data_IF_814866802767
#
_entry.id   IF_814866802767
#
_cell.length_a   1.000
_cell.length_b   1.000
_cell.length_c   1.000
_cell.angle_alpha   90.00
_cell.angle_beta   90.00
_cell.angle_gamma   90.00
#
_symmetry.space_group_name_H-M   'P 1'
#
loop_
_entity.id
_entity.type
_entity.pdbx_description
1 polymer ?
#
# COMPACT_ATOMS: atom_id res chain seq x y z
N UNK A 1 4.62 -19.86 6.33
CA UNK A 1 4.24 -18.12 6.11
C UNK A 1 5.86 -17.47 5.90
N UNK A 2 5.43 -16.70 5.02
CA UNK A 2 6.79 -16.24 3.93
C UNK A 2 7.23 -15.07 4.96
N UNK A 3 7.97 -14.82 5.58
CA UNK A 3 8.68 -13.27 6.18
C UNK A 3 8.89 -12.44 4.64
N UNK A 4 8.42 -11.24 5.51
CA UNK A 4 8.65 -10.82 3.55
C UNK A 4 10.25 -10.24 4.03
N UNK A 5 11.28 -10.23 2.40
CA UNK A 5 12.24 -10.24 2.09
C UNK A 5 12.86 -8.88 2.28
N UNK A 6 11.48 -7.81 2.63
CA UNK A 6 12.09 -6.35 2.86
C UNK A 6 11.40 -5.98 4.10
N UNK A 7 12.09 -5.32 4.47
CA UNK A 7 12.01 -4.35 6.53
C UNK A 7 11.07 -3.17 6.25
N UNK A 8 10.53 -2.80 4.88
CA UNK A 8 10.22 -1.78 4.69
C UNK A 8 8.80 -1.99 3.56
N UNK A 9 7.49 -1.45 3.69
CA UNK A 9 6.89 -1.82 2.88
C UNK A 9 6.26 -0.32 2.54
N UNK A 10 5.66 -0.13 0.95
CA UNK A 10 4.63 0.97 0.86
C UNK A 10 3.85 0.73 0.17
N UNK A 11 2.75 1.41 0.52
CA UNK A 11 1.23 1.30 0.60
C UNK A 11 0.68 2.25 -0.28
N UNK A 12 -0.60 2.41 -0.68
CA UNK A 12 -0.90 3.63 -1.81
C UNK A 12 -2.67 3.92 -1.37
N UNK A 13 -3.27 4.53 -1.37
CA UNK A 13 -4.54 4.97 -1.46
C UNK A 13 -5.13 4.66 -3.38
N UNK A 14 -6.55 4.93 -3.34
CA UNK A 14 -6.81 5.31 -4.86
C UNK A 14 -6.12 6.91 -4.94
N UNK A 15 -5.80 7.67 -4.32
CA UNK A 15 -5.78 9.00 -4.91
C UNK A 15 -4.49 9.44 -5.69
N UNK A 16 -3.31 8.95 -5.38
CA UNK A 16 -2.44 8.74 -6.88
C UNK A 16 -1.33 7.48 -6.97
N UNK A 17 -1.74 6.75 -7.55
CA UNK A 17 -1.34 5.50 -7.17
C UNK A 17 0.09 5.60 -8.52
N UNK A 18 0.07 6.32 -8.76
CA UNK A 18 1.11 6.92 -10.50
C UNK A 18 2.62 7.34 -9.41
N UNK A 19 2.43 8.13 -8.41
CA UNK A 19 3.49 8.85 -7.90
C UNK A 19 3.56 7.23 -6.56
N UNK A 20 2.78 6.63 -6.01
CA UNK A 20 3.48 5.64 -5.47
C UNK A 20 4.47 4.79 -6.07
N UNK A 21 4.19 4.50 -7.40
CA UNK A 21 4.90 3.44 -8.18
C UNK A 21 6.23 3.96 -8.50
N UNK A 22 6.25 5.43 -8.96
CA UNK A 22 7.32 6.33 -9.06
C UNK A 22 8.63 5.70 -7.44
N UNK A 23 7.88 6.08 -6.66
CA UNK A 23 8.21 6.54 -5.41
C UNK A 23 9.36 4.83 -5.26
N UNK A 24 8.39 3.70 -5.27
CA UNK A 24 8.52 2.26 -5.25
C UNK A 24 10.02 2.06 -5.76
N UNK A 25 9.65 2.32 -7.13
CA UNK A 25 10.74 2.07 -8.19
C UNK A 25 12.05 3.17 -7.92
N UNK A 26 11.94 3.73 -7.39
CA UNK A 26 12.79 5.06 -6.86
C UNK A 26 13.56 3.93 -5.36
N UNK A 27 13.36 3.15 -4.69
CA UNK A 27 13.45 2.77 -3.40
C UNK A 27 13.82 1.51 -3.66
N UNK A 28 12.86 0.94 -5.06
CA UNK A 28 13.73 -0.52 -5.45
C UNK A 28 12.92 -1.39 -4.37
N UNK A 29 11.78 -0.88 -4.44
CA UNK A 29 10.58 -1.74 -3.46
C UNK A 29 9.38 -2.18 -4.44
N UNK A 30 8.87 -3.10 -4.51
CA UNK A 30 7.40 -3.30 -4.60
C UNK A 30 6.18 -2.33 -4.05
N UNK A 31 5.09 -1.86 -4.14
CA UNK A 31 4.55 -1.05 -3.96
C UNK A 31 3.16 -2.52 -3.27
N UNK A 32 3.36 -2.12 -2.09
CA UNK A 32 1.99 -3.47 -1.57
C UNK A 32 1.06 -4.03 -1.98
N UNK A 33 0.62 -4.91 -2.08
CA UNK A 33 -0.82 -5.80 -2.54
C UNK A 33 -1.73 -4.94 -1.34
N UNK A 34 -2.73 -3.88 -1.74
CA UNK A 34 -3.64 -3.40 -0.89
C UNK A 34 -4.66 -3.55 -2.06
N UNK A 35 -6.29 -3.76 -1.67
CA UNK A 35 -7.07 -2.90 -2.29
C UNK A 35 -8.00 -2.10 -1.44
N UNK A 36 -8.48 -0.86 -2.14
CA UNK A 36 -8.75 0.30 -1.77
C UNK A 36 -10.15 0.58 -1.99
N UNK A 37 -11.51 0.28 -1.54
CA UNK A 37 -12.66 0.18 -2.71
C UNK A 37 -13.74 0.80 -1.68
N UNK A 38 -14.79 1.64 -2.24
CA UNK A 38 -16.01 1.92 -1.93
C UNK A 38 -17.00 0.77 -1.92
N UNK A 39 -17.64 0.17 -0.65
CA UNK A 39 -19.17 0.03 -0.59
C UNK A 39 -20.06 0.76 -1.19
N UNK A 40 -21.61 -0.36 -1.55
CA UNK A 40 -22.40 0.76 -2.33
C UNK A 40 -23.16 1.86 -1.37
N UNK A 41 -22.68 2.06 -0.26
CA UNK A 41 -23.05 3.11 1.03
C UNK A 41 -22.14 4.05 0.87
N UNK A 42 -21.01 3.99 0.13
CA UNK A 42 -19.86 4.91 0.28
C UNK A 42 -18.95 4.91 1.25
N UNK A 43 -19.14 3.48 2.67
CA UNK A 43 -18.29 3.28 3.34
C UNK A 43 -16.74 2.89 2.47
N UNK A 44 -15.41 3.32 3.25
CA UNK A 44 -14.34 3.10 2.55
C UNK A 44 -13.78 1.28 3.09
N UNK A 45 -13.19 0.76 1.81
CA UNK A 45 -13.04 -0.74 2.54
C UNK A 45 -11.73 -0.92 1.81
N UNK A 46 -11.11 -1.44 2.96
CA UNK A 46 -9.12 -1.31 2.59
C UNK A 46 -9.02 -2.74 3.08
N UNK A 47 -8.68 -3.82 2.14
CA UNK A 47 -8.02 -5.04 2.90
C UNK A 47 -6.44 -5.05 2.17
N UNK A 48 -5.30 -5.14 3.19
CA UNK A 48 -4.15 -6.26 2.86
C UNK A 48 -3.74 -7.25 2.85
N UNK A 49 -3.67 -7.78 1.39
CA UNK A 49 -3.40 -8.97 0.91
C UNK A 49 -2.20 -9.67 0.82
N UNK A 50 -1.52 -9.10 2.11
CA UNK A 50 0.19 -9.87 2.53
C UNK A 50 0.39 -9.44 3.92
N UNK A 51 1.66 -10.17 4.79
CA UNK A 51 1.42 -10.28 5.97
C UNK A 51 2.46 -8.87 5.92
N UNK A 52 2.26 -7.36 6.90
CA UNK A 52 2.87 -6.92 7.31
C UNK A 52 3.19 -6.65 8.57
N UNK A 53 3.61 -8.02 9.24
CA UNK A 53 4.05 -7.95 10.82
C UNK A 53 5.46 -8.14 11.18
N UNK A 54 6.04 -7.30 11.66
CA UNK A 54 7.42 -6.98 12.02
C UNK A 54 8.33 -6.37 11.09
N UNK A 55 7.25 -5.43 10.07
CA UNK A 55 7.77 -4.68 8.77
C UNK A 55 7.06 -2.88 9.24
N UNK A 56 8.16 -2.34 8.58
CA UNK A 56 8.11 -0.71 8.64
C UNK A 56 6.90 -0.22 7.11
N UNK A 57 5.60 0.02 7.71
CA UNK A 57 4.73 0.44 6.86
C UNK A 57 4.77 1.53 6.45
N UNK A 58 4.62 2.11 4.99
CA UNK A 58 4.90 3.57 4.78
C UNK A 58 3.19 3.45 3.79
N UNK A 59 2.27 4.50 4.07
CA UNK A 59 1.04 4.73 3.46
C UNK A 59 1.12 5.74 2.46
N UNK A 60 1.01 5.80 1.51
CA UNK A 60 0.87 7.34 0.53
C UNK A 60 -0.69 7.42 0.33
N UNK A 61 -0.90 9.05 0.74
CA UNK A 61 -2.16 9.37 1.27
C UNK A 61 -2.27 10.70 0.48
N UNK A 62 -2.91 11.28 -0.64
CA UNK A 62 -3.23 12.56 -0.73
C UNK A 62 -4.51 12.78 0.01
N UNK A 63 -4.64 14.13 0.34
CA UNK A 63 -5.90 14.85 1.46
C UNK A 63 -5.57 16.14 0.48
N UNK A 64 -6.70 16.28 -0.19
CA UNK A 64 -7.43 17.47 -0.76
C UNK A 64 -7.86 18.28 0.33
#
# INVERSE_FOLDING_TARGET
>A
MKASRWRMKLFTGNANPALAEEIASYLGIPVGDAQVTRFSDGEINCGIHESVRGVDVFCLLYTS
#
